data_IF_881232609517
#
_entry.id   IF_881232609517
#
_cell.length_a   1.000
_cell.length_b   1.000
_cell.length_c   1.000
_cell.angle_alpha   90.00
_cell.angle_beta   90.00
_cell.angle_gamma   90.00
#
_symmetry.space_group_name_H-M   'P 1'
#
loop_
_entity.id
_entity.type
_entity.pdbx_description
1 polymer ?
#
# COMPACT_ATOMS: atom_id res chain seq x y z
N UNK A 1 -13.32 20.95 -5.00
CA UNK A 1 -14.06 21.36 -4.67
C UNK A 1 -13.88 22.16 -2.97
N UNK A 2 -14.77 23.42 -2.90
CA UNK A 2 -14.47 24.15 -1.35
C UNK A 2 -15.99 23.66 -0.60
N UNK A 3 -16.37 22.51 -1.05
CA UNK A 3 -17.42 21.58 0.45
C UNK A 3 -16.66 20.35 0.31
N UNK A 4 -16.87 19.72 1.33
CA UNK A 4 -16.57 17.93 2.08
C UNK A 4 -17.32 17.59 2.71
N UNK A 5 -17.89 16.38 2.92
CA UNK A 5 -18.53 15.29 3.49
C UNK A 5 -17.59 14.94 4.76
N UNK A 6 -17.85 15.07 5.96
CA UNK A 6 -17.13 14.04 7.47
C UNK A 6 -18.42 13.82 8.41
N UNK A 7 -17.66 12.73 8.98
CA UNK A 7 -18.41 11.98 10.12
C UNK A 7 -18.63 13.16 11.61
N UNK A 8 -17.98 14.08 11.68
CA UNK A 8 -17.85 14.88 12.58
C UNK A 8 -17.45 14.19 13.67
N UNK A 9 -16.88 13.16 13.61
CA UNK A 9 -15.73 12.47 15.24
C UNK A 9 -15.14 11.86 14.16
N UNK A 10 -13.64 11.21 15.48
CA UNK A 10 -13.07 10.17 15.26
C UNK A 10 -13.12 9.24 14.87
N UNK A 11 -12.32 8.81 13.68
CA UNK A 11 -12.51 7.65 13.28
C UNK A 11 -12.22 6.23 14.55
N UNK A 12 -13.11 5.63 14.54
CA UNK A 12 -13.02 3.99 15.29
C UNK A 12 -13.33 3.07 14.29
N UNK A 13 -12.65 1.98 14.87
CA UNK A 13 -12.34 0.75 14.09
C UNK A 13 -14.23 0.31 14.58
N UNK A 14 -14.40 -0.34 13.66
CA UNK A 14 -16.44 -0.27 12.68
C UNK A 14 -16.69 0.74 11.83
N UNK A 15 -16.31 2.04 12.50
CA UNK A 15 -16.52 2.42 11.37
C UNK A 15 -16.99 3.14 10.15
N UNK A 16 -17.88 2.94 9.17
CA UNK A 16 -18.25 2.72 8.06
C UNK A 16 -18.93 3.94 7.58
N UNK A 17 -18.58 3.64 5.76
CA UNK A 17 -19.50 4.64 5.04
C UNK A 17 -19.63 3.45 3.92
N UNK A 18 -21.38 3.93 3.32
CA UNK A 18 -21.45 2.88 2.30
C UNK A 18 -22.20 3.52 1.33
N UNK A 19 -22.02 3.24 0.06
CA UNK A 19 -22.50 3.63 -1.75
C UNK A 19 -23.51 2.48 -1.84
N UNK A 20 -25.01 3.29 -1.70
CA UNK A 20 -25.80 2.22 -2.56
C UNK A 20 -26.11 2.77 -3.80
N UNK A 21 -26.05 2.03 -4.45
CA UNK A 21 -26.37 2.91 -6.05
C UNK A 21 -27.81 2.36 -6.46
N UNK A 22 -28.37 1.61 -5.85
CA UNK A 22 -30.09 0.84 -5.69
C UNK A 22 -30.13 0.23 -6.86
N UNK A 23 -29.18 -0.19 -7.76
CA UNK A 23 -28.97 -1.27 -8.51
C UNK A 23 -27.58 -1.86 -9.22
N UNK A 24 -27.12 -2.59 -9.14
CA UNK A 24 -25.72 -3.46 -9.56
C UNK A 24 -25.27 -2.65 -10.52
N UNK A 25 -23.64 -2.14 -10.43
CA UNK A 25 -23.01 -1.38 -10.60
C UNK A 25 -21.81 -1.98 -10.91
N UNK A 26 -21.55 -2.01 -12.52
CA UNK A 26 -19.87 -2.59 -12.51
C UNK A 26 -18.71 -1.60 -11.70
N UNK A 27 -17.78 -2.07 -11.04
CA UNK A 27 -17.04 -1.28 -10.66
C UNK A 27 -15.57 -1.32 -10.85
N UNK A 28 -14.93 -1.05 -11.90
CA UNK A 28 -13.60 -1.42 -11.70
C UNK A 28 -12.77 -0.17 -10.77
N UNK A 29 -12.66 1.09 -10.53
CA UNK A 29 -12.33 1.95 -9.90
C UNK A 29 -12.85 2.97 -9.00
N UNK A 30 -12.49 3.19 -7.33
CA UNK A 30 -13.07 4.04 -6.69
C UNK A 30 -12.06 5.65 -6.58
N UNK A 31 -12.32 6.61 -6.52
CA UNK A 31 -11.83 7.49 -6.61
C UNK A 31 -12.02 8.51 -5.44
N UNK A 32 -11.72 8.90 -4.26
CA UNK A 32 -11.51 9.86 -3.16
C UNK A 32 -10.74 10.67 -3.15
N UNK A 33 -11.32 11.85 -3.67
CA UNK A 33 -10.44 13.03 -3.71
C UNK A 33 -10.60 13.53 -1.91
N UNK A 34 -9.61 13.69 -1.56
CA UNK A 34 -9.29 14.13 -0.43
C UNK A 34 -9.11 15.34 -0.10
N UNK A 35 -9.09 16.28 -1.28
CA UNK A 35 -8.83 17.79 -1.13
C UNK A 35 -7.74 18.01 -0.27
N UNK A 36 -7.74 19.24 0.53
CA UNK A 36 -6.95 19.59 1.85
C UNK A 36 -6.88 18.72 2.92
N UNK A 37 -8.43 17.54 2.88
CA UNK A 37 -7.81 16.78 4.62
C UNK A 37 -7.47 15.28 4.05
N UNK A 38 -6.36 15.48 3.53
CA UNK A 38 -5.27 14.48 3.34
C UNK A 38 -5.52 13.56 4.34
N UNK A 39 -5.39 13.78 5.38
CA UNK A 39 -4.76 12.91 6.82
C UNK A 39 -6.54 12.40 7.36
N UNK A 40 -7.55 13.11 6.65
CA UNK A 40 -9.19 12.79 7.14
C UNK A 40 -9.77 11.42 6.73
N UNK A 41 -8.99 10.32 6.57
CA UNK A 41 -9.57 9.08 5.96
C UNK A 41 -8.94 7.58 6.69
N UNK A 42 -9.52 6.91 7.09
CA UNK A 42 -9.22 5.46 7.65
C UNK A 42 -7.66 5.11 7.42
N UNK A 43 -7.13 4.89 7.97
CA UNK A 43 -5.13 4.26 8.19
C UNK A 43 -5.18 3.01 7.31
N UNK A 44 -6.34 2.50 7.97
CA UNK A 44 -6.46 1.03 7.97
C UNK A 44 -8.28 0.55 7.61
N UNK A 45 -8.59 -0.20 6.46
CA UNK A 45 -9.92 -0.34 6.63
C UNK A 45 -9.98 -1.52 5.27
N UNK A 46 -11.50 -2.13 5.07
CA UNK A 46 -11.92 -3.02 4.62
C UNK A 46 -13.00 -2.24 3.35
N UNK A 47 -12.71 -2.78 2.25
CA UNK A 47 -14.29 -2.56 0.91
C UNK A 47 -14.44 -3.82 0.97
N UNK A 48 -15.86 -3.74 1.24
CA UNK A 48 -17.28 -4.73 0.76
C UNK A 48 -17.70 -4.23 -0.27
N UNK A 49 -18.31 -5.19 -0.72
CA UNK A 49 -19.62 -5.19 -2.03
C UNK A 49 -20.26 -6.29 -1.72
N UNK A 50 -21.56 -5.90 -2.42
CA UNK A 50 -22.48 -6.74 -2.36
C UNK A 50 -23.85 -6.11 -2.68
N UNK A 51 -25.19 -6.79 -2.79
CA UNK A 51 -26.26 -6.64 -2.92
C UNK A 51 -27.21 -5.60 -2.00
N UNK A 52 -26.80 -5.96 -1.07
CA UNK A 52 -26.98 -4.84 0.26
C UNK A 52 -25.60 -4.57 1.08
N UNK A 53 -26.12 -3.49 2.02
CA UNK A 53 -24.89 -3.17 3.00
C UNK A 53 -24.20 -4.13 4.41
N UNK A 54 -25.61 -5.05 4.51
CA UNK A 54 -25.96 -6.54 5.32
C UNK A 54 -25.01 -7.61 4.88
N UNK A 55 -25.52 -7.78 3.52
CA UNK A 55 -25.02 -8.81 3.02
C UNK A 55 -23.76 -8.54 2.21
N UNK A 56 -22.98 -7.75 2.06
CA UNK A 56 -21.81 -7.22 1.54
C UNK A 56 -20.72 -8.07 2.10
N UNK A 57 -19.74 -8.26 0.95
CA UNK A 57 -18.90 -9.09 1.32
C UNK A 57 -17.27 -8.68 1.16
N UNK A 58 -16.20 -8.97 2.13
CA UNK A 58 -14.46 -8.50 1.40
C UNK A 58 -14.52 -8.54 0.35
N UNK A 59 -13.92 -7.27 -0.12
CA UNK A 59 -13.43 -8.09 -1.92
C UNK A 59 -12.27 -7.42 -1.86
N UNK A 60 -11.09 -7.75 -2.47
CA UNK A 60 -9.72 -7.80 -3.08
C UNK A 60 -9.94 -6.79 -3.78
N UNK A 61 -8.79 -5.65 -3.26
CA UNK A 61 -8.63 -4.62 -3.89
C UNK A 61 -7.14 -3.88 -4.17
N UNK A 62 -6.51 -2.89 -4.55
CA UNK A 62 -5.73 -2.47 -4.77
C UNK A 62 -6.15 -1.09 -4.50
N UNK A 63 -5.23 -0.85 -3.29
CA UNK A 63 -5.24 1.23 -2.65
C UNK A 63 -3.83 1.57 -2.44
N UNK A 64 -3.82 2.74 -3.23
CA UNK A 64 -3.41 3.63 -3.94
C UNK A 64 -3.31 5.44 -3.12
N UNK A 65 -2.36 5.87 -2.83
CA UNK A 65 -2.92 7.66 -2.63
C UNK A 65 -1.81 8.09 -3.44
N UNK A 66 -2.29 8.89 -4.33
CA UNK A 66 -1.35 10.48 -4.88
C UNK A 66 -1.78 11.61 -4.78
N UNK A 67 -1.09 12.81 -4.30
CA UNK A 67 -1.61 13.53 -4.22
C UNK A 67 -3.41 14.21 -4.10
N UNK A 68 -3.05 13.74 -2.54
CA UNK A 68 -4.67 13.93 -2.24
C UNK A 68 -5.84 13.03 -2.91
N UNK A 69 -5.30 12.58 -3.64
CA UNK A 69 -6.29 11.13 -4.38
C UNK A 69 -6.25 10.03 -3.54
N UNK A 70 -7.03 9.34 -3.32
CA UNK A 70 -7.34 8.08 -2.65
C UNK A 70 -8.18 7.01 -3.73
N UNK A 71 -7.04 6.18 -4.27
CA UNK A 71 -7.66 5.55 -5.45
C UNK A 71 -7.88 3.57 -4.68
N UNK A 72 -9.08 3.04 -4.73
CA UNK A 72 -9.07 1.92 -4.62
C UNK A 72 -9.68 1.05 -5.97
N UNK A 73 -8.42 0.73 -6.51
CA UNK A 73 -8.91 -0.44 -7.79
C UNK A 73 -9.41 -1.76 -7.37
N UNK A 74 -9.61 -2.34 -8.64
CA UNK A 74 -9.93 -3.92 -8.49
C UNK A 74 -9.59 -4.20 -9.85
N UNK A 75 -8.45 -5.66 -9.53
CA UNK A 75 -8.05 -6.30 -10.85
C UNK A 75 -8.98 -6.72 -11.67
N UNK A 76 -10.41 -7.53 -11.57
CA UNK A 76 -11.23 -7.53 -12.02
C UNK A 76 -12.05 -6.90 -11.72
N UNK A 77 -13.06 -5.55 -12.24
CA UNK A 77 -14.44 -4.98 -11.89
C UNK A 77 -15.27 -6.25 -11.26
N UNK A 78 -15.42 -5.51 -9.75
CA UNK A 78 -16.76 -5.84 -9.66
C UNK A 78 -18.19 -5.73 -9.85
N UNK A 79 -19.26 -6.30 -9.40
CA UNK A 79 -20.57 -5.93 -9.15
C UNK A 79 -21.59 -6.25 -8.59
N UNK A 80 -21.50 -4.42 -8.25
CA UNK A 80 -22.59 -4.58 -6.57
C UNK A 80 -23.27 -3.36 -6.74
N UNK A 81 -24.83 -3.26 -5.96
CA UNK A 81 -25.36 -2.42 -5.51
C UNK A 81 -24.40 -1.42 -4.92
N UNK A 82 -24.40 -2.12 -3.08
CA UNK A 82 -23.94 -1.52 -2.46
C UNK A 82 -22.17 -2.02 -2.37
N UNK A 83 -21.36 -0.69 -2.12
CA UNK A 83 -20.09 -0.87 -1.69
C UNK A 83 -19.87 -0.22 -0.46
N UNK A 84 -19.59 -0.90 0.43
CA UNK A 84 -19.24 -0.28 1.99
C UNK A 84 -17.65 -0.22 2.37
N UNK A 85 -16.75 0.98 3.14
CA UNK A 85 -15.72 0.57 3.23
C UNK A 85 -16.06 0.57 4.93
N UNK A 86 -15.64 0.02 5.51
CA UNK A 86 -15.31 -0.59 7.12
C UNK A 86 -13.60 -0.31 7.54
N UNK A 87 -13.44 0.93 8.19
CA UNK A 87 -12.46 1.59 9.32
C UNK A 87 -12.31 -0.35 9.88
N UNK A 88 -10.75 -0.34 10.10
CA UNK A 88 -10.27 -1.64 11.18
C UNK A 88 -9.35 -1.35 11.96
N UNK A 89 -9.14 -0.10 12.42
CA UNK A 89 -8.36 0.76 13.51
C UNK A 89 -9.07 1.88 14.09
N UNK A 90 -8.68 2.52 15.32
CA UNK A 90 -9.07 3.48 15.51
C UNK A 90 -7.98 4.72 15.11
N UNK A 91 -8.48 5.63 14.64
CA UNK A 91 -7.25 7.08 14.54
C UNK A 91 -7.42 7.67 15.78
N UNK A 92 -6.92 8.38 15.95
CA UNK A 92 -6.41 9.40 17.29
C UNK A 92 -7.05 10.86 17.00
N UNK A 93 -6.64 11.25 15.68
CA UNK A 93 -6.39 13.24 15.56
C UNK A 93 -7.31 12.95 14.50
N UNK A 94 -8.22 12.38 13.47
CA UNK A 94 -8.93 12.64 12.08
C UNK A 94 -9.86 12.42 12.35
N UNK A 95 -11.26 13.26 11.73
CA UNK A 95 -12.58 12.57 11.08
C UNK A 95 -11.91 12.02 10.21
N UNK A 96 -13.08 11.33 9.54
CA UNK A 96 -13.12 11.02 8.44
C UNK A 96 -13.72 11.82 7.09
N UNK A 97 -13.18 12.76 6.34
CA UNK A 97 -13.61 13.53 5.33
C UNK A 97 -13.42 13.29 3.79
N UNK A 98 -14.32 13.07 3.06
CA UNK A 98 -14.46 13.01 1.48
C UNK A 98 -15.08 14.26 0.82
N UNK A 99 -14.03 15.13 -0.14
CA UNK A 99 -14.42 16.23 -0.76
C UNK A 99 -14.78 15.60 -1.53
N UNK A 100 -15.10 14.55 -2.55
CA UNK A 100 -15.64 14.08 -3.71
C UNK A 100 -15.00 12.50 -3.66
N UNK A 101 -16.10 11.64 -4.26
CA UNK A 101 -15.73 10.57 -5.08
C UNK A 101 -16.21 10.31 -6.37
N UNK A 102 -15.79 9.54 -6.85
CA UNK A 102 -16.05 8.51 -8.21
C UNK A 102 -16.10 7.41 -8.70
N UNK A 103 -16.65 6.82 -9.28
CA UNK A 103 -16.81 5.52 -9.48
C UNK A 103 -16.72 5.36 -11.29
N UNK A 104 -15.60 4.31 -11.32
CA UNK A 104 -15.46 3.87 -12.61
C UNK A 104 -15.09 2.73 -13.32
N UNK A 105 -15.96 2.40 -14.31
CA UNK A 105 -16.12 0.82 -14.41
C UNK A 105 -14.86 0.09 -15.28
N UNK A 106 -13.72 0.48 -15.19
CA UNK A 106 -12.62 -0.05 -15.70
C UNK A 106 -11.75 0.44 -14.09
N UNK A 107 -10.78 -0.13 -14.02
CA UNK A 107 -9.17 0.07 -13.43
C UNK A 107 -8.11 0.95 -14.22
N UNK A 108 -7.84 1.99 -14.41
CA UNK A 108 -6.59 2.21 -15.03
C UNK A 108 -5.31 1.92 -13.90
N UNK A 109 -4.75 0.98 -14.09
CA UNK A 109 -3.44 1.34 -13.07
C UNK A 109 -2.58 2.48 -14.04
N UNK A 110 -2.01 3.46 -13.39
CA UNK A 110 -1.28 4.94 -13.57
C UNK A 110 0.39 4.12 -14.30
N UNK A 111 0.36 3.49 -15.25
CA UNK A 111 1.15 2.30 -15.69
C UNK A 111 2.20 3.14 -16.48
N UNK A 112 2.33 4.72 -16.48
CA UNK A 112 3.35 5.14 -17.18
C UNK A 112 5.28 5.76 -16.71
N UNK A 113 4.97 4.96 -15.38
CA UNK A 113 6.26 5.14 -15.00
C UNK A 113 7.09 3.67 -14.66
N UNK A 114 8.01 3.89 -15.35
CA UNK A 114 9.03 2.55 -15.44
C UNK A 114 9.95 2.26 -14.06
N UNK A 115 9.26 2.74 -13.08
CA UNK A 115 9.52 2.69 -11.83
C UNK A 115 8.89 1.40 -11.12
N UNK A 116 9.33 0.73 -10.46
CA UNK A 116 8.08 -0.18 -9.50
C UNK A 116 7.51 0.48 -8.51
N UNK A 117 6.82 -0.39 -8.34
CA UNK A 117 4.87 -0.01 -7.70
C UNK A 117 5.36 -0.56 -6.22
N UNK A 118 5.13 0.45 -5.07
CA UNK A 118 5.52 0.01 -3.45
C UNK A 118 4.20 -0.17 -2.71
N UNK A 119 4.40 -1.28 -2.38
CA UNK A 119 2.85 -1.24 -0.80
C UNK A 119 3.76 -1.30 0.27
N UNK A 120 2.70 -1.00 1.52
CA UNK A 120 2.83 -1.20 2.89
C UNK A 120 1.47 -1.52 3.51
N UNK A 121 2.25 -2.91 4.10
CA UNK A 121 0.82 -3.18 4.61
C UNK A 121 -0.49 -3.40 3.77
N UNK A 122 -0.56 -3.54 2.29
CA UNK A 122 -1.85 -3.59 1.21
C UNK A 122 -2.25 -2.46 0.68
N UNK A 123 -1.23 -1.19 1.49
CA UNK A 123 -1.51 0.19 0.89
C UNK A 123 -0.72 0.70 -0.44
N UNK A 124 -0.70 0.87 -1.63
CA UNK A 124 0.08 1.55 -2.31
C UNK A 124 0.57 2.75 -1.86
N UNK A 125 2.10 3.04 -1.91
CA UNK A 125 2.82 3.83 -1.06
C UNK A 125 3.30 4.42 -2.14
N UNK A 126 3.47 6.02 -1.90
CA UNK A 126 4.15 6.74 -2.46
C UNK A 126 5.76 6.80 -1.86
N UNK A 127 6.49 6.21 -2.84
CA UNK A 127 7.85 5.68 -2.50
C UNK A 127 9.21 6.62 -3.09
N UNK A 128 8.52 7.82 -3.75
CA UNK A 128 9.41 8.76 -4.95
C UNK A 128 10.23 9.04 -4.01
N UNK A 129 10.93 9.30 -2.84
CA UNK A 129 11.21 9.89 -2.03
C UNK A 129 12.41 8.58 -1.57
N UNK A 130 12.49 7.81 -2.38
CA UNK A 130 13.62 6.60 -2.06
C UNK A 130 13.62 6.47 -3.14
N UNK A 131 13.58 7.18 -4.20
CA UNK A 131 14.13 6.49 -5.94
C UNK A 131 14.30 8.30 -6.37
N UNK A 132 14.34 9.11 -6.13
CA UNK A 132 14.92 10.45 -6.10
C UNK A 132 16.25 10.63 -6.43
N UNK A 133 17.51 9.83 -6.03
CA UNK A 133 18.88 9.80 -6.17
C UNK A 133 19.08 10.86 -4.59
N UNK A 134 18.36 11.55 -3.79
CA UNK A 134 19.09 11.82 -2.93
C UNK A 134 19.09 11.12 -1.43
N UNK A 135 20.04 11.17 -1.04
CA UNK A 135 20.25 10.49 0.60
C UNK A 135 19.25 11.65 1.90
N UNK A 136 19.08 12.49 1.25
CA UNK A 136 18.66 13.73 1.88
C UNK A 136 17.08 13.41 2.59
N UNK A 137 16.57 12.65 1.60
CA UNK A 137 14.88 12.54 1.42
C UNK A 137 14.86 11.06 1.78
N UNK A 138 13.87 10.40 2.62
CA UNK A 138 13.32 9.22 2.84
C UNK A 138 11.81 8.89 2.45
N UNK A 139 11.20 8.23 2.19
CA UNK A 139 10.14 7.63 2.94
C UNK A 139 10.09 6.86 3.96
N UNK A 140 9.51 6.58 4.84
CA UNK A 140 9.00 6.29 5.89
C UNK A 140 7.76 5.49 6.45
N UNK A 141 7.00 4.78 6.74
CA UNK A 141 5.86 4.27 7.30
C UNK A 141 5.55 5.20 8.47
N UNK A 142 6.00 6.08 8.93
CA UNK A 142 5.57 7.37 10.16
C UNK A 142 4.97 6.29 11.21
N UNK A 143 5.01 4.76 11.30
CA UNK A 143 4.30 3.58 12.42
C UNK A 143 5.50 2.86 13.29
N UNK A 144 5.64 2.22 14.35
CA UNK A 144 6.46 1.27 14.70
C UNK A 144 6.58 0.10 13.55
N UNK A 145 7.55 -0.79 13.70
CA UNK A 145 7.51 -1.65 12.69
C UNK A 145 7.04 -2.78 14.09
N UNK A 146 6.04 -3.51 13.20
CA UNK A 146 5.49 -4.48 13.89
C UNK A 146 5.66 -6.43 13.62
N UNK A 147 5.47 -7.08 14.24
CA UNK A 147 6.12 -8.56 13.29
C UNK A 147 5.05 -8.87 12.69
N UNK A 148 5.33 -9.26 11.61
CA UNK A 148 4.07 -9.38 10.23
C UNK A 148 3.52 -8.04 9.28
N UNK A 149 4.35 -7.09 9.73
CA UNK A 149 4.03 -5.95 9.10
C UNK A 149 5.09 -6.05 7.46
N UNK A 150 4.72 -5.23 6.51
CA UNK A 150 5.49 -5.52 5.13
C UNK A 150 5.57 -4.69 4.17
N UNK A 151 6.69 -5.08 3.37
CA UNK A 151 6.94 -3.63 2.20
C UNK A 151 6.53 -4.59 0.86
N UNK A 152 6.32 -4.36 -0.28
CA UNK A 152 5.90 -5.11 -0.92
C UNK A 152 6.70 -4.20 -2.53
N UNK A 153 7.08 -4.79 -3.45
CA UNK A 153 7.32 -4.36 -4.48
C UNK A 153 6.95 -4.67 -5.49
N UNK A 154 6.57 -4.26 -6.90
CA UNK A 154 5.59 -4.28 -8.19
C UNK A 154 6.47 -3.50 -8.79
N UNK A 155 7.70 -5.01 -9.92
CA UNK A 155 8.41 -4.65 -10.60
C UNK A 155 7.00 -4.14 -12.27
N UNK A 156 5.85 -4.66 -12.10
CA UNK A 156 4.96 -4.58 -13.33
C UNK A 156 4.85 -5.83 -14.24
N UNK A 157 6.65 -6.04 -14.25
CA UNK A 157 6.37 -7.37 -15.12
C UNK A 157 7.72 -7.79 -14.77
N UNK A 158 7.89 -9.27 -15.08
CA UNK A 158 8.65 -10.56 -14.53
C UNK A 158 10.21 -9.93 -14.47
N UNK A 159 11.34 -10.18 -13.67
CA UNK A 159 12.53 -9.24 -13.61
C UNK A 159 13.49 -10.59 -12.83
N UNK A 160 14.51 -10.78 -13.36
CA UNK A 160 15.47 -11.58 -12.72
C UNK A 160 16.32 -10.87 -11.98
N UNK A 161 15.71 -10.77 -10.41
CA UNK A 161 16.77 -10.01 -9.79
C UNK A 161 17.54 -10.62 -8.62
N UNK A 162 18.25 -10.47 -9.02
CA UNK A 162 19.93 -10.81 -8.33
C UNK A 162 20.63 -10.10 -6.23
N UNK A 163 19.60 -8.52 -6.84
CA UNK A 163 20.10 -7.92 -5.58
C UNK A 163 18.38 -6.85 -5.26
N UNK A 164 18.27 -6.33 -3.90
CA UNK A 164 17.73 -5.28 -3.86
C UNK A 164 18.62 -4.41 -2.91
N UNK A 165 18.61 -3.60 -2.49
CA UNK A 165 19.26 -2.37 -2.18
C UNK A 165 18.57 -1.22 -1.19
N UNK A 166 18.91 -1.42 -0.41
CA UNK A 166 18.36 -0.63 0.49
C UNK A 166 19.30 0.41 1.69
N UNK A 167 19.39 2.07 0.67
CA UNK A 167 19.81 3.02 1.39
C UNK A 167 18.92 3.28 2.77
N UNK A 168 19.55 3.42 3.88
CA UNK A 168 19.08 3.57 5.01
C UNK A 168 19.14 5.09 5.22
N UNK A 169 20.11 5.92 4.93
CA UNK A 169 21.21 6.92 5.31
C UNK A 169 21.32 6.61 6.91
N UNK A 170 20.97 8.16 7.33
CA UNK A 170 21.12 8.46 9.03
C UNK A 170 19.80 7.46 9.30
N UNK A 171 18.93 6.51 8.93
CA UNK A 171 18.14 5.64 9.77
C UNK A 171 18.69 4.53 9.82
N UNK A 172 19.37 4.56 10.02
CA UNK A 172 19.91 2.85 9.84
C UNK A 172 19.33 1.83 10.61
N UNK A 173 18.97 2.27 11.67
CA UNK A 173 18.01 1.47 12.73
C UNK A 173 16.15 1.26 11.88
N UNK A 174 15.81 1.95 11.15
CA UNK A 174 14.36 1.97 10.86
C UNK A 174 14.17 0.93 9.89
N UNK A 175 14.92 0.20 10.15
CA UNK A 175 14.85 -1.26 8.77
C UNK A 175 14.27 -2.60 9.74
N UNK A 176 13.65 -3.44 9.85
CA UNK A 176 13.45 -4.49 10.30
C UNK A 176 14.80 -5.24 10.61
N UNK A 177 15.32 -6.32 11.43
CA UNK A 177 16.75 -6.61 12.04
C UNK A 177 16.29 -8.33 11.49
N UNK A 178 15.53 -8.92 11.31
CA UNK A 178 14.74 -9.71 11.22
C UNK A 178 13.68 -9.53 10.06
N UNK A 179 14.00 -10.50 8.82
CA UNK A 179 12.57 -10.39 7.90
C UNK A 179 12.45 -11.74 7.11
N UNK A 180 11.77 -11.88 6.51
CA UNK A 180 11.36 -12.98 5.11
C UNK A 180 11.34 -12.54 3.84
N UNK A 181 11.81 -12.90 2.94
CA UNK A 181 11.76 -12.43 1.85
C UNK A 181 10.93 -13.44 1.03
N UNK A 182 9.78 -12.99 0.10
CA UNK A 182 8.59 -13.38 -0.53
C UNK A 182 8.63 -13.20 -1.87
N UNK A 183 8.57 -14.16 -3.23
CA UNK A 183 8.32 -13.63 -4.67
C UNK A 183 7.85 -14.49 -5.87
N UNK A 184 6.75 -13.81 -6.19
CA UNK A 184 6.28 -14.43 -7.34
C UNK A 184 5.78 -13.56 -8.60
N UNK A 185 4.20 -14.37 -9.27
CA UNK A 185 3.84 -13.67 -10.26
C UNK A 185 2.78 -12.35 -10.28
N UNK A 186 1.99 -12.47 -8.72
CA UNK A 186 1.59 -11.58 -8.27
C UNK A 186 1.76 -11.56 -6.84
N UNK A 187 0.88 -10.58 -6.19
CA UNK A 187 0.40 -10.49 -4.61
C UNK A 187 -0.05 -11.75 -3.72
N UNK A 188 -0.83 -12.11 -4.62
CA UNK A 188 -1.55 -13.17 -4.26
C UNK A 188 -0.72 -14.54 -4.52
N UNK A 189 0.17 -14.89 -5.16
CA UNK A 189 0.68 -16.41 -5.57
C UNK A 189 2.48 -16.41 -5.20
N UNK A 190 2.69 -15.52 -3.71
CA UNK A 190 4.13 -15.28 -3.30
C UNK A 190 4.68 -16.73 -2.78
N UNK A 191 5.99 -16.88 -2.74
CA UNK A 191 6.31 -17.54 -2.27
C UNK A 191 7.53 -17.40 -1.33
N UNK A 192 8.19 -18.18 -0.37
CA UNK A 192 9.14 -17.75 0.56
C UNK A 192 10.40 -17.95 -0.66
N UNK A 193 11.54 -17.51 -0.69
CA UNK A 193 12.51 -17.55 -1.46
C UNK A 193 14.22 -17.21 -0.34
N UNK A 194 14.77 -18.43 -0.42
CA UNK A 194 16.06 -18.11 0.14
C UNK A 194 16.75 -16.77 -0.16
N UNK A 195 17.61 -16.05 0.41
CA UNK A 195 18.38 -14.79 0.22
C UNK A 195 19.27 -15.15 1.63
N UNK A 196 20.28 -13.82 0.86
CA UNK A 196 21.44 -13.77 1.86
C UNK A 196 21.13 -12.63 2.40
N UNK A 197 21.46 -11.57 3.18
CA UNK A 197 21.30 -9.95 3.95
C UNK A 197 22.94 -9.91 4.47
N UNK A 198 23.27 -8.33 4.32
CA UNK A 198 24.79 -7.90 4.30
C UNK A 198 24.06 -6.25 4.46
N UNK A 199 24.85 -5.73 5.40
CA UNK A 199 24.97 -4.20 5.48
C UNK A 199 26.27 -3.83 5.51
N UNK A 200 26.74 -2.40 4.72
CA UNK A 200 27.90 -2.04 4.47
C UNK A 200 27.65 -0.52 4.67
N UNK A 201 27.55 0.03 5.60
CA UNK A 201 27.64 0.96 5.74
C UNK A 201 26.04 1.79 6.33
N UNK A 202 25.16 2.37 5.89
CA UNK A 202 23.93 2.55 5.19
C UNK A 202 23.31 1.56 4.46
N UNK A 203 24.35 0.90 3.61
CA UNK A 203 23.32 0.18 2.57
C UNK A 203 22.67 -1.13 3.25
N UNK A 204 21.90 -1.22 2.96
CA UNK A 204 21.71 -3.03 3.25
C UNK A 204 21.23 -4.03 1.86
N UNK A 205 21.81 -4.57 1.81
CA UNK A 205 21.99 -5.76 0.48
C UNK A 205 21.03 -6.73 0.73
N UNK A 206 20.13 -7.52 -0.02
CA UNK A 206 19.02 -8.59 0.08
C UNK A 206 20.08 -9.13 -1.15
N UNK A 207 20.31 -10.55 -0.79
CA UNK A 207 21.02 -10.83 -2.54
C UNK A 207 20.40 -12.38 -2.26
N UNK A 208 20.06 -12.81 -4.50
CA UNK A 208 19.39 -14.04 -4.20
C UNK A 208 20.55 -14.82 -5.23
N UNK A 209 20.85 -15.98 -4.67
CA UNK A 209 21.74 -17.25 -5.82
C UNK A 209 21.31 -18.46 -5.55
N UNK A 210 20.55 -18.55 -6.98
CA UNK A 210 20.90 -18.16 -8.09
C UNK A 210 19.09 -16.61 -7.87
N UNK A 211 19.59 -15.83 -8.82
CA UNK A 211 18.66 -14.69 -9.22
C UNK A 211 17.72 -15.36 -9.23
N UNK A 212 16.34 -14.42 -8.49
CA UNK A 212 14.60 -15.13 -8.89
C UNK A 212 14.26 -14.14 -9.93
N UNK A 213 13.55 -15.01 -10.87
CA UNK A 213 12.49 -14.28 -11.63
C UNK A 213 11.28 -13.95 -11.41
N UNK A 214 10.69 -13.24 -10.91
CA UNK A 214 9.39 -12.81 -10.07
C UNK A 214 9.38 -11.28 -10.71
N UNK A 215 7.92 -10.98 -10.75
CA UNK A 215 6.84 -9.81 -11.09
C UNK A 215 6.95 -8.96 -9.35
N UNK A 216 6.61 -9.61 -8.03
CA UNK A 216 6.36 -9.45 -7.26
C UNK A 216 7.33 -9.81 -6.08
N UNK A 217 8.27 -8.24 -5.48
CA UNK A 217 8.58 -9.25 -4.03
C UNK A 217 8.20 -8.51 -2.81
N UNK A 218 8.14 -9.20 -1.64
CA UNK A 218 7.19 -9.04 -0.29
C UNK A 218 8.69 -8.94 0.88
N UNK A 219 9.27 -8.05 1.57
CA UNK A 219 9.68 -7.73 2.35
C UNK A 219 8.94 -8.41 3.70
N UNK A 220 8.73 -9.20 5.14
CA UNK A 220 7.87 -8.79 6.00
C UNK A 220 8.88 -8.88 7.11
N UNK A 221 8.74 -8.06 8.05
CA UNK A 221 9.44 -8.39 9.21
C UNK A 221 8.92 -9.38 10.41
N UNK A 222 9.92 -9.99 10.36
CA UNK A 222 9.36 -11.34 12.05
C UNK A 222 9.69 -10.36 13.10
N UNK A 223 10.30 -9.29 13.58
CA UNK A 223 9.87 -8.86 14.79
C UNK A 223 9.15 -7.34 14.65
N UNK A 224 9.59 -7.10 16.32
CA UNK A 224 8.26 -5.86 16.52
C UNK A 224 9.94 -4.91 16.67
N UNK A 225 9.35 -3.50 16.82
CA UNK A 225 10.50 -2.94 17.12
C UNK A 225 9.68 -1.40 17.42
N UNK A 226 10.16 -0.45 18.45
CA UNK A 226 9.97 0.91 18.64
C UNK A 226 10.52 1.76 17.41
N UNK A 227 11.30 0.97 16.32
CA UNK A 227 11.46 2.06 14.79
C UNK A 227 10.33 1.97 14.53
N UNK A 228 10.41 3.54 12.68
CA UNK A 228 9.89 2.99 12.13
C UNK A 228 10.46 2.52 10.76
N UNK A 229 9.88 2.18 9.55
CA UNK A 229 10.44 1.44 8.80
C UNK A 229 10.75 2.33 7.38
N UNK A 230 11.76 2.47 7.24
CA UNK A 230 12.51 3.78 6.73
C UNK A 230 13.77 3.56 5.60
N UNK A 231 13.32 4.13 4.44
CA UNK A 231 14.28 3.63 3.01
C UNK A 231 14.32 5.21 2.60
N UNK A 232 15.98 5.36 2.66
CA UNK A 232 16.74 6.93 2.04
C UNK A 232 16.53 6.49 0.38
N UNK A 233 16.62 5.39 0.40
CA UNK A 233 16.80 5.45 -1.49
C UNK A 233 17.05 3.78 -1.87
N UNK A 234 15.99 3.15 -3.12
CA UNK A 234 15.92 2.16 -3.24
C UNK A 234 16.68 1.82 -4.81
N UNK A 235 16.96 0.68 -4.79
CA UNK A 235 17.88 0.46 -6.26
C UNK A 235 17.74 -1.55 -6.41
N UNK A 236 17.03 -1.81 -7.40
CA UNK A 236 17.90 -3.64 -7.93
C UNK A 236 19.00 -3.69 -9.16
N UNK A 237 19.27 -4.95 -8.65
CA UNK A 237 20.12 -5.30 -9.83
C UNK A 237 19.64 -7.03 -10.27
N UNK A 238 19.94 -6.78 -11.87
CA UNK A 238 19.08 -8.29 -12.57
C UNK A 238 20.07 -9.18 -12.82
#
# INVERSE_FOLDING_TARGET
PSTRWTNGSLIRKGHWIAFDFGYPKKIGEIDFNLGTSQSDFPDSFKVLAGPTAASAREVECIVSKKKGILKIGFEKPISAQVVKLLATADKSSNWWSIHEVEFKDKYVQDDNSKDPAFAFNGIIIDFNSALDGSEGSRWSSNKNIEKGAWLGIDFKSPKKISKLLFNLGYSQSDFPSAFKVFAGKSMNSLSEVPFKSSKNGSVLEVSFEPPVNARVFKIVSDVSSGKWWSVHEFEFKE
#
